data_IF_720251917209
#
_entry.id   IF_720251917209
#
_cell.length_a   1.000
_cell.length_b   1.000
_cell.length_c   1.000
_cell.angle_alpha   90.00
_cell.angle_beta   90.00
_cell.angle_gamma   90.00
#
_symmetry.space_group_name_H-M   'P 1'
#
loop_
_entity.id
_entity.type
_entity.pdbx_description
1 polymer ?
#
# COMPACT_ATOMS: atom_id res chain seq x y z
N UNK A 1 22.30 14.88 36.48
CA UNK A 1 22.87 13.68 35.83
C UNK A 1 22.52 12.68 36.76
N UNK A 2 22.24 11.40 36.34
CA UNK A 2 22.26 10.63 37.02
C UNK A 2 22.12 9.03 36.06
N UNK A 3 23.06 8.59 35.45
CA UNK A 3 23.10 7.28 34.75
C UNK A 3 22.52 6.40 35.35
N UNK A 4 20.92 6.21 34.23
CA UNK A 4 20.43 5.23 34.51
C UNK A 4 21.10 4.11 33.28
N UNK A 5 21.92 3.23 34.29
CA UNK A 5 22.86 1.80 33.55
C UNK A 5 21.00 1.19 33.37
N UNK A 6 20.46 0.51 32.93
CA UNK A 6 19.61 -0.90 32.63
C UNK A 6 20.53 -1.74 32.49
N UNK A 7 20.80 -3.15 33.53
CA UNK A 7 21.55 -4.33 33.17
C UNK A 7 20.92 -5.41 32.27
N UNK A 8 21.20 -4.93 31.03
CA UNK A 8 20.64 -5.83 30.28
C UNK A 8 21.23 -7.05 29.74
N UNK A 9 22.54 -7.24 30.56
CA UNK A 9 23.69 -8.43 30.03
C UNK A 9 22.86 -9.43 31.16
N UNK A 10 22.74 -9.30 32.92
CA UNK A 10 22.46 -10.52 33.11
C UNK A 10 21.03 -11.25 32.87
N UNK A 11 20.21 -10.79 32.32
CA UNK A 11 19.15 -11.73 31.94
C UNK A 11 19.40 -12.36 30.47
N UNK A 12 19.84 -12.25 30.25
CA UNK A 12 20.49 -12.82 28.71
C UNK A 12 21.17 -14.07 29.20
N UNK A 13 22.00 -14.15 30.21
CA UNK A 13 22.82 -15.43 30.55
C UNK A 13 22.08 -16.53 31.70
N UNK A 14 21.03 -15.96 32.78
CA UNK A 14 20.35 -16.73 33.15
C UNK A 14 19.58 -17.01 32.25
N UNK A 15 18.79 -16.75 31.49
CA UNK A 15 17.86 -17.43 30.33
C UNK A 15 18.73 -18.49 29.64
N UNK A 16 19.65 -18.04 29.27
CA UNK A 16 20.48 -19.04 28.49
C UNK A 16 21.23 -20.44 29.64
N UNK A 17 20.97 -20.52 30.91
CA UNK A 17 21.57 -21.62 31.53
C UNK A 17 19.84 -22.36 31.81
N UNK A 18 18.90 -21.66 31.88
CA UNK A 18 17.64 -21.96 31.64
C UNK A 18 17.39 -22.74 31.22
N UNK A 19 17.34 -22.39 29.61
CA UNK A 19 17.44 -23.08 28.56
C UNK A 19 18.08 -24.15 28.59
N UNK A 20 19.46 -24.41 28.76
CA UNK A 20 20.30 -25.24 28.63
C UNK A 20 20.12 -26.35 29.44
N UNK A 21 19.30 -25.95 31.02
CA UNK A 21 19.06 -27.20 31.68
C UNK A 21 17.78 -27.53 31.51
N UNK A 22 16.86 -27.09 31.13
CA UNK A 22 15.60 -27.88 29.68
C UNK A 22 16.09 -28.47 29.15
N UNK A 23 16.82 -28.26 28.18
CA UNK A 23 17.46 -29.20 27.13
C UNK A 23 18.10 -29.93 27.13
N UNK A 24 18.77 -30.10 28.00
CA UNK A 24 19.86 -31.45 29.10
C UNK A 24 18.91 -32.26 30.00
N UNK A 25 17.53 -31.58 30.59
CA UNK A 25 16.97 -32.28 31.24
C UNK A 25 15.63 -33.06 30.01
N UNK A 26 15.87 -32.45 29.39
CA UNK A 26 14.86 -33.04 27.86
C UNK A 26 15.49 -34.41 27.60
N UNK A 27 16.60 -34.65 26.87
CA UNK A 27 17.20 -35.28 26.33
C UNK A 27 17.97 -36.52 27.44
N UNK A 28 17.93 -36.32 29.44
CA UNK A 28 17.69 -37.04 29.56
C UNK A 28 16.51 -38.10 30.06
N UNK A 29 15.66 -36.95 30.12
CA UNK A 29 14.15 -38.20 30.28
C UNK A 29 13.74 -38.92 28.76
N UNK A 30 14.37 -38.07 28.11
CA UNK A 30 13.45 -38.84 26.30
C UNK A 30 14.76 -40.33 26.56
N UNK A 31 16.04 -40.21 27.12
CA UNK A 31 16.74 -41.40 26.87
C UNK A 31 16.39 -42.59 27.78
N UNK A 32 15.13 -42.12 29.04
CA UNK A 32 14.86 -43.22 29.81
C UNK A 32 13.30 -43.62 29.66
N UNK A 33 12.91 -42.92 28.88
CA UNK A 33 11.53 -43.66 27.81
C UNK A 33 11.59 -44.85 27.60
N UNK A 34 10.73 -45.76 27.53
CA UNK A 34 10.69 -46.97 26.54
C UNK A 34 10.16 -46.93 25.26
N UNK A 35 10.48 -47.46 24.57
CA UNK A 35 10.10 -47.64 23.03
C UNK A 35 8.77 -46.95 22.88
N UNK A 36 7.89 -47.53 23.25
CA UNK A 36 6.63 -47.67 23.10
C UNK A 36 5.72 -46.46 23.46
N UNK A 37 6.50 -45.82 24.39
CA UNK A 37 6.03 -44.50 24.80
C UNK A 37 6.64 -43.26 23.77
N UNK A 38 7.70 -43.72 23.57
CA UNK A 38 8.60 -42.97 22.43
C UNK A 38 7.86 -42.77 21.01
N UNK A 39 7.23 -43.88 20.67
CA UNK A 39 6.73 -43.80 19.79
C UNK A 39 5.12 -43.09 19.29
N UNK A 40 4.72 -43.17 20.72
CA UNK A 40 3.16 -42.76 21.14
C UNK A 40 3.55 -41.41 21.02
N UNK A 41 4.28 -40.75 21.86
CA UNK A 41 4.65 -38.95 21.73
C UNK A 41 5.14 -38.92 20.33
N UNK A 42 5.54 -39.60 19.84
CA UNK A 42 6.08 -39.00 18.05
C UNK A 42 4.88 -39.10 17.03
N UNK A 43 4.06 -40.06 16.94
CA UNK A 43 3.45 -40.30 16.03
C UNK A 43 1.93 -39.75 16.51
N UNK A 44 1.18 -39.58 17.81
CA UNK A 44 0.28 -38.97 18.23
C UNK A 44 0.03 -37.44 19.34
N UNK A 45 1.28 -36.87 19.96
CA UNK A 45 1.37 -36.25 20.51
C UNK A 45 2.15 -34.97 19.68
N UNK A 46 3.37 -35.08 19.20
CA UNK A 46 4.10 -34.45 18.16
C UNK A 46 3.56 -33.62 17.35
N UNK A 47 2.24 -34.34 16.39
CA UNK A 47 1.47 -33.73 15.47
C UNK A 47 0.28 -32.63 15.76
N UNK A 48 -0.03 -33.27 16.87
CA UNK A 48 -0.82 -32.28 18.00
C UNK A 48 -0.52 -31.55 18.11
N UNK A 49 0.84 -31.65 18.79
CA UNK A 49 1.61 -30.39 19.41
C UNK A 49 1.45 -28.90 18.60
N UNK A 50 2.41 -29.91 17.17
CA UNK A 50 2.96 -28.89 16.15
C UNK A 50 1.79 -27.84 15.19
N UNK A 51 0.56 -28.80 15.03
CA UNK A 51 -0.98 -28.66 14.81
C UNK A 51 -1.30 -27.19 15.84
N UNK A 52 -1.79 -27.31 16.99
CA UNK A 52 -1.65 -26.32 17.89
C UNK A 52 -0.76 -25.26 18.21
N UNK A 53 0.45 -25.24 17.53
CA UNK A 53 1.38 -24.09 17.69
C UNK A 53 1.40 -23.58 16.34
N UNK A 54 1.11 -24.27 15.09
CA UNK A 54 0.93 -23.15 13.74
C UNK A 54 -0.74 -22.32 14.05
N UNK A 55 -1.54 -23.08 14.21
CA UNK A 55 -2.96 -22.39 14.97
C UNK A 55 -2.81 -21.23 15.39
N UNK A 56 -1.99 -21.19 16.53
CA UNK A 56 -1.88 -20.07 17.79
C UNK A 56 -0.90 -19.28 17.38
N UNK A 57 -0.12 -19.55 16.22
CA UNK A 57 0.83 -18.67 15.57
C UNK A 57 0.09 -17.98 14.59
N UNK A 58 -1.11 -18.59 13.87
CA UNK A 58 -1.80 -17.89 12.77
C UNK A 58 -3.43 -17.03 13.52
N UNK A 59 -3.19 -17.81 14.41
CA UNK A 59 -4.19 -16.52 15.40
C UNK A 59 -4.30 -15.51 15.72
N UNK A 60 -3.10 -15.36 16.16
CA UNK A 60 -1.62 -14.68 16.97
C UNK A 60 -1.71 -13.33 15.24
N UNK A 61 -1.61 -13.82 14.45
CA UNK A 61 -1.27 -12.71 13.20
C UNK A 61 -1.74 -12.22 12.94
N UNK A 62 -4.04 -13.23 12.52
CA UNK A 62 -4.86 -12.58 12.40
C UNK A 62 -5.52 -11.51 13.48
N UNK A 63 -5.45 -11.48 15.10
CA UNK A 63 -5.78 -11.14 15.94
C UNK A 63 -4.59 -9.43 15.59
N UNK A 64 -3.23 -9.65 15.72
CA UNK A 64 -2.38 -9.02 14.96
C UNK A 64 -2.64 -7.84 13.99
N UNK A 65 -3.43 -8.39 12.83
CA UNK A 65 -3.80 -7.98 11.79
C UNK A 65 -5.21 -7.16 11.80
N UNK A 66 -6.03 -7.32 12.78
CA UNK A 66 -7.31 -7.12 13.12
C UNK A 66 -6.70 -5.58 13.55
N UNK A 67 -6.06 -5.44 14.76
CA UNK A 67 -6.22 -4.71 15.98
C UNK A 67 -5.06 -3.49 15.35
N UNK A 68 -4.09 -3.79 14.72
CA UNK A 68 -3.89 -2.77 13.57
C UNK A 68 -4.36 -1.99 12.57
N UNK A 69 -5.34 -2.70 11.84
CA UNK A 69 -6.54 -2.22 11.19
C UNK A 69 -7.53 -1.80 11.85
N UNK A 70 -8.19 -1.75 13.09
CA UNK A 70 -9.19 -1.20 13.77
C UNK A 70 -8.46 0.27 14.70
N UNK A 71 -6.81 0.08 15.01
CA UNK A 71 -6.14 1.36 15.24
C UNK A 71 -6.10 2.50 14.03
N UNK A 72 -5.47 2.15 13.26
CA UNK A 72 -5.42 2.64 11.69
C UNK A 72 -6.73 3.50 11.34
N UNK A 73 -7.69 2.73 11.01
CA UNK A 73 -9.42 3.06 10.67
C UNK A 73 -10.01 4.97 11.72
N UNK A 74 -9.35 3.90 13.27
CA UNK A 74 -9.88 4.95 14.41
C UNK A 74 -8.88 6.29 13.67
N UNK A 75 -7.27 6.70 13.98
CA UNK A 75 -6.89 7.16 13.36
C UNK A 75 -7.51 8.05 12.34
N UNK A 76 -7.43 7.24 11.40
CA UNK A 76 -8.07 7.83 10.67
C UNK A 76 -9.45 8.97 10.06
N UNK A 77 -10.24 8.24 11.01
CA UNK A 77 -11.74 8.70 11.28
C UNK A 77 -11.45 10.16 12.09
N UNK A 78 -10.78 10.33 12.97
CA UNK A 78 -10.17 11.63 14.09
C UNK A 78 -9.39 12.34 12.99
N UNK A 79 -8.33 12.07 12.23
CA UNK A 79 -7.64 12.81 11.04
C UNK A 79 -9.08 13.68 9.92
N UNK A 80 -9.97 12.87 9.72
CA UNK A 80 -11.07 13.31 8.63
C UNK A 80 -11.86 14.14 9.51
N UNK A 81 -12.24 14.15 10.24
CA UNK A 81 -12.85 14.78 11.34
C UNK A 81 -12.20 16.42 11.69
N UNK A 82 -10.81 16.31 12.04
CA UNK A 82 -9.72 17.45 11.85
C UNK A 82 -9.65 17.98 10.29
N UNK A 83 -10.09 17.80 9.78
CA UNK A 83 -9.95 18.45 7.97
C UNK A 83 -10.95 19.39 7.72
N UNK A 84 -12.40 18.27 8.01
CA UNK A 84 -13.14 19.41 8.23
C UNK A 84 -13.43 20.26 8.90
N UNK A 85 -13.04 20.44 10.49
CA UNK A 85 -12.96 21.79 10.92
C UNK A 85 -11.48 22.56 11.14
N UNK A 86 -10.87 22.14 9.97
CA UNK A 86 -9.24 23.05 10.08
C UNK A 86 -9.86 24.52 9.67
N UNK A 87 -9.49 25.28 9.33
CA UNK A 87 -9.91 26.72 8.46
C UNK A 87 -9.34 26.75 7.63
N UNK A 88 -7.62 26.86 8.34
CA UNK A 88 -6.20 26.82 7.61
C UNK A 88 -6.46 25.87 6.39
N UNK A 89 -6.34 26.49 5.27
CA UNK A 89 -5.86 25.67 3.82
C UNK A 89 -4.61 25.05 3.46
N UNK A 90 -3.33 25.55 4.34
CA UNK A 90 -2.36 24.62 4.63
C UNK A 90 -2.40 23.78 5.15
N UNK A 91 -2.65 24.18 6.70
CA UNK A 91 -2.98 22.77 7.42
C UNK A 91 -3.82 21.26 6.94
N UNK A 92 -5.13 22.13 6.39
CA UNK A 92 -5.55 21.33 5.51
C UNK A 92 -5.11 20.29 4.49
N UNK A 93 -4.09 20.57 3.76
CA UNK A 93 -3.50 20.19 2.71
C UNK A 93 -2.31 18.69 3.93
N UNK A 94 -1.39 19.30 4.82
CA UNK A 94 -0.90 19.13 5.62
C UNK A 94 -1.62 17.05 5.99
N UNK A 95 -3.14 17.50 6.49
CA UNK A 95 -3.93 16.25 7.17
C UNK A 95 -4.40 15.74 5.62
N UNK A 96 -4.80 16.19 4.65
CA UNK A 96 -4.77 15.47 3.52
C UNK A 96 -3.71 14.83 2.76
N UNK A 97 -2.47 15.17 3.35
CA UNK A 97 -1.14 14.21 2.67
C UNK A 97 -1.18 13.15 3.50
N UNK A 98 -0.80 13.56 5.08
CA UNK A 98 -1.02 12.45 6.54
C UNK A 98 -2.31 11.31 5.84
N UNK A 99 -3.84 11.65 5.72
CA UNK A 99 -4.42 10.83 5.14
C UNK A 99 -4.28 9.69 4.22
N UNK A 100 -3.88 9.88 3.19
CA UNK A 100 -3.42 9.21 2.17
C UNK A 100 -2.57 8.34 2.22
N UNK A 101 -0.99 8.57 2.87
CA UNK A 101 -0.26 7.83 3.63
C UNK A 101 -0.98 6.99 4.60
N UNK A 102 -1.26 7.63 5.77
CA UNK A 102 -2.01 6.40 6.59
C UNK A 102 -3.15 5.50 5.81
N UNK A 103 -3.77 6.00 4.69
CA UNK A 103 -4.62 4.76 4.02
C UNK A 103 -4.01 4.04 2.95
N UNK A 104 -2.50 4.00 2.96
CA UNK A 104 -2.12 3.04 2.04
C UNK A 104 -2.22 3.52 0.64
N UNK A 105 -2.37 4.64 0.43
CA UNK A 105 -2.94 5.15 -0.87
C UNK A 105 -3.73 4.69 -1.79
N UNK A 106 -4.91 4.17 -0.79
CA UNK A 106 -6.70 4.24 -1.34
C UNK A 106 -7.72 5.01 -0.92
N UNK A 107 -8.90 4.81 -1.61
CA UNK A 107 -9.60 5.96 -1.67
C UNK A 107 -10.57 5.28 -0.45
N UNK A 108 -10.54 4.04 -0.46
CA UNK A 108 -11.65 3.44 0.58
C UNK A 108 -11.55 4.09 2.02
N UNK A 109 -13.08 4.81 2.16
CA UNK A 109 -13.12 5.37 3.37
C UNK A 109 -12.67 6.88 3.66
N UNK A 110 -12.11 7.63 2.23
CA UNK A 110 -12.00 9.09 1.98
C UNK A 110 -13.28 9.57 1.40
N UNK A 111 -13.93 8.80 0.70
CA UNK A 111 -15.12 9.33 -0.09
C UNK A 111 -15.68 10.63 0.11
N UNK A 112 -16.13 10.36 1.51
CA UNK A 112 -16.74 11.55 1.64
C UNK A 112 -16.23 12.63 1.53
N UNK A 113 -14.67 12.65 1.97
CA UNK A 113 -13.49 14.29 2.08
C UNK A 113 -12.72 14.38 0.15
N UNK A 114 -13.05 13.20 -0.57
CA UNK A 114 -12.26 13.47 -1.85
C UNK A 114 -12.06 14.40 -2.72
N UNK A 115 -13.63 15.09 -2.69
CA UNK A 115 -13.84 16.17 -3.66
C UNK A 115 -12.81 17.13 -2.91
N UNK A 116 -13.41 17.88 -1.65
CA UNK A 116 -12.67 18.93 -0.51
C UNK A 116 -10.91 18.57 -0.57
N UNK A 117 -10.94 17.29 -0.69
CA UNK A 117 -9.39 17.13 -0.43
C UNK A 117 -8.72 17.18 -2.09
N UNK A 118 -9.03 16.95 -3.22
CA UNK A 118 -9.03 17.00 -4.44
C UNK A 118 -8.59 18.71 -5.08
N UNK A 119 -9.47 19.42 -4.45
CA UNK A 119 -9.79 20.92 -4.67
C UNK A 119 -8.44 21.63 -4.05
N UNK A 120 -7.75 21.22 -2.84
CA UNK A 120 -6.69 21.88 -2.34
C UNK A 120 -5.63 21.20 -3.13
N UNK A 121 -5.57 20.27 -3.74
CA UNK A 121 -4.09 19.42 -4.24
C UNK A 121 -4.02 19.92 -5.99
N UNK A 122 -5.17 20.58 -6.35
CA UNK A 122 -5.96 21.47 -7.48
C UNK A 122 -5.05 22.74 -7.95
N UNK A 123 -5.27 23.42 -6.10
CA UNK A 123 -4.92 24.61 -6.25
C UNK A 123 -3.77 24.58 -5.86
N UNK A 124 -2.68 23.53 -5.19
CA UNK A 124 -1.49 23.23 -4.53
C UNK A 124 -0.49 23.13 -6.26
N UNK A 125 -1.41 22.29 -7.13
CA UNK A 125 -0.62 22.42 -8.52
C UNK A 125 -0.40 22.92 -9.08
N UNK A 126 -1.55 24.47 -8.95
CA UNK A 126 -1.59 25.84 -9.77
C UNK A 126 -0.89 26.37 -9.39
N UNK A 127 -0.61 26.61 -7.99
CA UNK A 127 -0.01 27.95 -7.31
C UNK A 127 1.23 27.77 -6.43
N UNK A 128 1.41 26.33 -6.05
CA UNK A 128 3.36 25.68 -6.12
C UNK A 128 4.41 26.00 -7.19
N UNK A 129 4.07 27.81 -7.47
CA UNK A 129 5.44 28.23 -8.28
C UNK A 129 6.68 27.99 -7.46
N UNK A 130 7.81 27.31 -8.05
CA UNK A 130 8.99 27.71 -8.10
C UNK A 130 9.97 26.18 -7.24
N UNK A 131 11.43 26.52 -7.63
CA UNK A 131 12.06 25.28 -7.86
C UNK A 131 11.76 24.69 -6.32
N UNK A 132 11.87 25.20 -5.23
CA UNK A 132 11.49 24.69 -4.08
C UNK A 132 9.98 23.82 -3.82
N UNK A 133 8.89 24.05 -4.44
CA UNK A 133 7.89 23.62 -4.37
C UNK A 133 7.43 22.70 -5.31
N UNK A 134 8.37 21.98 -6.21
CA UNK A 134 8.12 21.11 -7.25
C UNK A 134 7.74 19.78 -6.48
N UNK A 135 8.18 19.52 -5.24
CA UNK A 135 7.69 18.18 -4.42
C UNK A 135 6.74 18.14 -4.05
N UNK A 136 5.92 18.97 -3.87
CA UNK A 136 4.58 19.58 -3.07
C UNK A 136 3.70 19.25 -4.50
N UNK A 137 4.09 20.28 -5.62
CA UNK A 137 3.10 19.94 -6.99
C UNK A 137 3.26 18.33 -7.33
N UNK A 138 4.33 17.31 -7.12
CA UNK A 138 4.32 16.23 -7.61
C UNK A 138 3.67 15.24 -6.64
N UNK A 139 3.18 15.46 -5.62
CA UNK A 139 3.07 15.00 -4.19
C UNK A 139 1.41 15.22 -4.66
N UNK A 140 0.86 16.82 -4.95
CA UNK A 140 -0.52 16.99 -5.19
C UNK A 140 -1.02 16.17 -6.63
N UNK A 141 -0.20 15.89 -7.45
CA UNK A 141 -0.40 15.87 -9.06
C UNK A 141 -0.84 13.85 -8.59
N UNK A 142 0.45 13.24 -8.08
CA UNK A 142 -0.12 11.85 -7.37
C UNK A 142 -0.75 11.23 -6.62
N UNK A 143 -1.79 12.44 -5.78
CA UNK A 143 -2.46 12.01 -4.42
C UNK A 143 -3.89 12.04 -5.73
N UNK A 144 -4.10 13.14 -6.47
CA UNK A 144 -5.27 13.23 -7.56
C UNK A 144 -5.28 12.25 -8.42
N UNK A 145 -4.67 11.03 -8.55
CA UNK A 145 -4.48 9.72 -9.10
C UNK A 145 -4.96 9.07 -8.03
N UNK A 146 -4.99 9.06 -6.85
CA UNK A 146 -5.56 8.68 -5.67
C UNK A 146 -6.91 8.21 -5.45
N UNK A 147 -6.89 9.68 -5.47
CA UNK A 147 -8.47 10.21 -5.31
C UNK A 147 -9.49 9.92 -6.72
N UNK A 148 -9.26 9.68 -7.58
CA UNK A 148 -9.36 9.54 -8.75
C UNK A 148 -10.71 10.69 -9.31
N UNK A 149 -9.87 11.64 -8.95
CA UNK A 149 -10.37 12.80 -9.29
C UNK A 149 -11.04 13.55 -11.43
N UNK A 150 -11.39 12.59 -11.85
CA UNK A 150 -11.34 13.18 -13.41
C UNK A 150 -11.34 14.69 -13.75
N UNK A 151 -11.77 15.37 -13.22
CA UNK A 151 -11.89 16.64 -13.43
C UNK A 151 -10.38 17.49 -13.79
N UNK A 152 -9.66 17.02 -12.62
CA UNK A 152 -8.43 17.25 -12.93
C UNK A 152 -7.59 16.54 -13.98
N UNK A 153 -7.94 16.23 -14.92
CA UNK A 153 -6.96 15.29 -16.15
C UNK A 153 -6.60 16.26 -16.84
N UNK A 154 -7.36 17.12 -17.25
CA UNK A 154 -6.73 18.50 -18.10
C UNK A 154 -5.69 18.62 -17.48
N UNK A 155 -5.67 19.40 -16.23
CA UNK A 155 -4.53 19.59 -15.28
C UNK A 155 -3.19 19.07 -14.98
N UNK A 156 -3.53 17.41 -14.88
CA UNK A 156 -2.56 16.58 -15.03
C UNK A 156 -1.99 16.29 -16.25
N UNK A 157 -2.62 16.34 -17.31
CA UNK A 157 -2.11 16.37 -18.89
C UNK A 157 -1.14 17.58 -19.22
N UNK A 158 -1.53 18.66 -18.82
CA UNK A 158 -0.77 19.90 -18.41
C UNK A 158 0.69 19.72 -17.91
N UNK A 159 0.32 18.95 -16.82
CA UNK A 159 1.27 18.96 -15.98
C UNK A 159 2.67 17.99 -16.30
N UNK A 160 2.19 16.81 -16.80
CA UNK A 160 3.35 16.40 -18.20
C UNK A 160 4.41 17.31 -18.75
N UNK A 161 3.83 18.72 -18.84
CA UNK A 161 5.11 20.03 -19.10
C UNK A 161 5.78 20.45 -18.21
N UNK A 162 5.61 19.77 -17.19
CA UNK A 162 6.31 20.97 -15.90
C UNK A 162 7.54 20.70 -16.04
N UNK A 163 8.68 21.91 -15.00
CA UNK A 163 10.28 22.26 -15.61
C UNK A 163 10.50 20.91 -15.16
N UNK A 164 9.87 20.17 -13.82
CA UNK A 164 10.43 19.35 -13.06
C UNK A 164 10.30 18.04 -13.41
N UNK A 165 11.32 16.95 -13.70
CA UNK A 165 10.65 15.56 -14.04
C UNK A 165 10.17 15.61 -13.07
N UNK A 166 10.21 15.25 -11.33
CA UNK A 166 9.56 14.58 -10.36
C UNK A 166 7.58 15.08 -10.94
N UNK A 167 7.63 16.37 -10.98
CA UNK A 167 6.11 16.63 -11.16
C UNK A 167 5.67 15.90 -12.15
N UNK A 168 6.50 15.99 -13.73
CA UNK A 168 5.84 15.36 -14.96
C UNK A 168 5.57 13.62 -14.73
N UNK A 169 6.50 12.93 -13.65
CA UNK A 169 6.44 11.43 -13.59
C UNK A 169 5.55 11.11 -12.71
N UNK A 170 5.12 12.12 -11.68
CA UNK A 170 3.96 12.27 -10.81
C UNK A 170 2.86 12.30 -11.82
N UNK A 171 2.43 13.16 -12.54
CA UNK A 171 1.33 13.09 -13.50
C UNK A 171 1.21 12.22 -14.43
N UNK A 172 2.26 11.46 -15.16
CA UNK A 172 2.26 10.44 -15.55
C UNK A 172 1.60 9.45 -14.74
N UNK A 173 1.93 9.01 -13.07
CA UNK A 173 1.09 8.20 -12.38
C UNK A 173 0.22 8.28 -12.20
N UNK A 174 -0.47 9.42 -11.79
CA UNK A 174 -1.67 9.80 -11.60
C UNK A 174 -2.74 9.49 -13.13
N UNK A 175 -2.61 10.07 -13.92
CA UNK A 175 -3.05 9.68 -15.28
C UNK A 175 -3.32 8.17 -15.62
N UNK A 176 -2.16 7.43 -15.40
CA UNK A 176 -2.28 6.02 -15.73
C UNK A 176 -3.23 5.22 -14.38
N UNK A 177 -3.53 6.01 -12.80
CA UNK A 177 -4.00 5.07 -11.87
C UNK A 177 -5.62 5.46 -12.84
N UNK A 178 -5.67 7.14 -13.49
CA UNK A 178 -7.26 7.06 -13.09
C UNK A 178 -7.90 6.63 -14.68
N UNK A 179 -7.14 5.75 -15.21
CA UNK A 179 -7.18 5.24 -16.75
C UNK A 179 -7.66 6.17 -17.59
N UNK A 180 -7.08 7.86 -18.01
CA UNK A 180 -7.25 8.84 -18.33
C UNK A 180 -7.14 8.41 -20.09
N UNK A 181 -8.02 8.15 -20.55
CA UNK A 181 -7.84 7.63 -22.02
C UNK A 181 -7.50 9.25 -22.92
N UNK A 182 -8.11 10.45 -22.46
CA UNK A 182 -7.87 11.72 -22.79
C UNK A 182 -6.12 11.86 -23.05
N UNK A 183 -5.38 11.11 -22.07
CA UNK A 183 -4.14 11.56 -22.24
C UNK A 183 -3.15 10.54 -23.17
N UNK A 184 -3.40 9.62 -23.25
CA UNK A 184 -2.88 8.83 -24.35
C UNK A 184 -1.79 9.25 -25.27
N UNK A 185 -2.27 10.36 -26.13
CA UNK A 185 -1.66 10.91 -27.12
C UNK A 185 -0.66 11.74 -26.45
N UNK A 186 -0.77 12.40 -25.46
CA UNK A 186 0.46 13.25 -24.74
C UNK A 186 1.53 12.01 -23.86
N UNK A 187 1.15 11.07 -23.41
CA UNK A 187 1.59 9.72 -22.61
C UNK A 187 2.39 9.35 -23.48
N UNK A 188 1.85 8.88 -24.77
CA UNK A 188 2.92 8.39 -25.89
C UNK A 188 4.11 9.32 -26.42
N UNK A 189 4.08 10.60 -26.45
CA UNK A 189 4.61 11.43 -27.00
C UNK A 189 5.78 11.58 -25.54
N UNK A 190 5.62 11.78 -24.46
CA UNK A 190 6.50 11.84 -23.34
C UNK A 190 7.10 10.57 -23.04
N UNK A 191 6.69 9.62 -23.35
CA UNK A 191 7.13 7.98 -23.50
C UNK A 191 8.41 7.91 -24.35
N UNK A 192 8.36 8.85 -25.22
CA UNK A 192 9.56 8.48 -26.24
C UNK A 192 10.75 9.56 -25.90
N UNK A 193 10.33 11.32 -25.99
CA UNK A 193 10.47 12.30 -26.05
C UNK A 193 11.56 13.02 -24.68
N UNK A 194 10.95 12.92 -23.68
CA UNK A 194 11.42 13.01 -22.47
C UNK A 194 12.54 13.05 -22.04
N UNK A 195 13.64 13.65 -21.95
CA UNK A 195 14.88 13.46 -21.40
C UNK A 195 14.81 12.90 -20.25
N UNK A 196 14.67 12.60 -18.82
CA UNK A 196 14.29 12.08 -18.11
C UNK A 196 13.79 10.57 -17.98
N UNK A 197 14.60 9.71 -17.58
CA UNK A 197 14.62 8.36 -17.79
C UNK A 197 13.45 7.71 -16.99
N UNK A 198 12.71 8.58 -15.78
CA UNK A 198 11.43 7.87 -14.76
C UNK A 198 10.64 8.46 -15.41
N UNK A 199 10.37 9.44 -16.10
CA UNK A 199 9.43 10.39 -16.54
C UNK A 199 8.79 9.37 -18.05
N UNK A 200 10.10 8.66 -19.17
CA UNK A 200 9.63 8.04 -19.40
C UNK A 200 9.14 6.91 -19.43
N UNK A 201 9.91 5.99 -18.61
CA UNK A 201 8.98 4.92 -17.55
C UNK A 201 7.61 4.69 -17.15
N UNK A 202 7.61 6.22 -16.45
CA UNK A 202 6.19 6.45 -15.76
C UNK A 202 5.26 6.17 -16.95
N UNK A 203 5.08 7.25 -17.90
CA UNK A 203 4.36 7.33 -19.28
C UNK A 203 4.19 5.70 -20.04
N UNK A 204 5.20 5.58 -19.53
CA UNK A 204 4.74 4.11 -20.30
C UNK A 204 4.04 3.00 -19.66
N UNK A 205 4.62 3.16 -18.41
CA UNK A 205 3.83 2.36 -17.55
C UNK A 205 1.83 2.89 -17.59
N UNK A 206 1.78 4.07 -17.69
CA UNK A 206 0.88 4.61 -17.61
C UNK A 206 -0.19 4.54 -18.78
N UNK A 207 0.64 4.34 -20.24
CA UNK A 207 0.18 4.50 -21.07
C UNK A 207 -0.56 2.45 -21.02
N UNK A 208 0.44 1.90 -20.74
CA UNK A 208 0.08 0.45 -20.94
C UNK A 208 -1.03 0.62 -20.33
N UNK A 209 -1.31 0.75 -18.98
CA UNK A 209 -2.48 0.69 -17.98
C UNK A 209 -3.70 1.21 -18.77
N UNK A 210 -3.55 2.31 -19.12
CA UNK A 210 -4.92 2.79 -20.22
C UNK A 210 -5.01 1.83 -21.85
N UNK A 211 -4.60 1.41 -22.02
CA UNK A 211 -4.46 0.86 -23.29
C UNK A 211 -4.84 -1.10 -22.53
N UNK A 212 -4.88 -1.47 -22.13
CA UNK A 212 -5.13 -2.73 -21.14
C UNK A 212 -6.47 -2.80 -20.99
N UNK A 213 -7.09 -1.20 -20.03
CA UNK A 213 -8.39 -0.80 -19.69
C UNK A 213 -9.21 -1.05 -21.17
N UNK A 214 -8.91 -0.24 -21.86
CA UNK A 214 -9.45 -0.20 -23.13
C UNK A 214 -9.46 -2.04 -24.25
N UNK A 215 -8.88 -2.55 -23.89
CA UNK A 215 -9.24 -4.06 -24.30
C UNK A 215 -9.63 -5.16 -23.72
N UNK A 216 -9.93 -5.27 -21.97
CA UNK A 216 -10.53 -5.72 -21.25
C UNK A 216 -11.92 -5.86 -21.58
N UNK A 217 -12.95 -4.76 -21.76
CA UNK A 217 -14.47 -4.75 -22.07
C UNK A 217 -14.69 -5.43 -23.66
N UNK A 218 -13.24 -5.52 -24.80
CA UNK A 218 -13.43 -6.49 -26.01
C UNK A 218 -13.24 -7.66 -25.78
N UNK A 219 -12.26 -8.35 -24.80
CA UNK A 219 -11.81 -9.50 -24.55
C UNK A 219 -13.46 -10.21 -23.89
N UNK A 220 -13.96 -9.49 -22.89
CA UNK A 220 -15.53 -10.15 -22.04
C UNK A 220 -16.16 -9.64 -23.11
N UNK A 221 -16.81 -9.46 -24.32
CA UNK A 221 -17.52 -9.36 -25.49
C UNK A 221 -17.45 -10.53 -26.16
N UNK A 222 -15.94 -11.10 -26.54
CA UNK A 222 -15.62 -11.87 -27.49
C UNK A 222 -15.64 -13.44 -26.96
N UNK A 223 -14.90 -12.84 -25.40
CA UNK A 223 -15.16 -14.46 -24.72
C UNK A 223 -16.74 -15.05 -24.53
N UNK A 224 -17.52 -14.18 -24.52
CA UNK A 224 -19.07 -14.52 -24.44
C UNK A 224 -19.63 -15.18 -25.89
N UNK A 225 -19.15 -14.88 -27.01
CA UNK A 225 -19.48 -15.15 -28.39
C UNK A 225 -18.80 -16.40 -28.63
N UNK A 226 -17.80 -16.50 -27.85
CA UNK A 226 -16.92 -18.16 -28.28
C UNK A 226 -17.52 -19.25 -27.42
N UNK A 227 -18.37 -18.67 -26.43
CA UNK A 227 -19.42 -19.94 -25.42
C UNK A 227 -20.46 -19.91 -26.24
N UNK A 228 -21.31 -19.19 -27.00
CA UNK A 228 -22.23 -18.89 -27.64
C UNK A 228 -22.52 -19.93 -29.18
N UNK A 229 -20.80 -19.76 -29.42
CA UNK A 229 -21.00 -20.84 -30.29
C UNK A 229 -20.65 -22.42 -30.26
N UNK A 230 -20.23 -22.82 -29.34
CA UNK A 230 -19.63 -24.32 -28.84
C UNK A 230 -21.14 -24.39 -28.08
N UNK A 231 -22.30 -23.69 -27.82
CA UNK A 231 -23.37 -24.30 -27.66
C UNK A 231 -24.17 -24.69 -28.81
N UNK A 232 -23.72 -24.17 -30.26
CA UNK A 232 -24.61 -24.45 -31.29
C UNK A 232 -23.87 -25.71 -31.94
N UNK A 233 -22.57 -26.00 -31.76
CA UNK A 233 -22.35 -27.04 -32.45
C UNK A 233 -22.28 -28.20 -32.00
N UNK A 234 -22.57 -28.29 -30.34
CA UNK A 234 -22.68 -29.59 -29.66
C UNK A 234 -24.24 -29.99 -29.36
#
# INVERSE_FOLDING_TARGET
MTSDSRPTGQLNVLTGLVGLGVLVGSIWIWNHLSFDTQDWIIDDIVPILIAVVITGLGLGVVVRKIRTRRHTRAQRDRLVKRFEQEPSSKKRLDIACVLIELNDYQLTGLERIATPMAELFISTVKTALGDKQHRIRGMAASYLGVLDHRPAIPLLIRSLEDDHAHVRASAALALGRMRALEARVKLEEVMKEDWDQTVRSRSREAFERIMRAEDQPLLEKTGGLSEIRDRREG
#
